data_IF_557107606026
#
_entry.id   IF_557107606026
#
_cell.length_a   1.000
_cell.length_b   1.000
_cell.length_c   1.000
_cell.angle_alpha   90.00
_cell.angle_beta   90.00
_cell.angle_gamma   90.00
#
_symmetry.space_group_name_H-M   'P 1'
#
loop_
_entity.id
_entity.type
_entity.pdbx_description
1 polymer ?
#
# COMPACT_ATOMS: atom_id res chain seq x y z
N UNK A 1 37.59 -3.40 17.48
CA UNK A 1 37.98 -3.34 16.17
C UNK A 1 36.73 -2.52 15.63
N UNK A 2 36.42 -1.62 15.28
CA UNK A 2 35.50 -1.13 14.61
C UNK A 2 34.93 -1.56 12.88
N UNK A 3 33.75 -2.12 13.32
CA UNK A 3 32.99 -2.57 12.06
C UNK A 3 33.42 -1.10 10.84
N UNK A 4 33.93 -1.10 9.89
CA UNK A 4 33.43 -0.28 8.67
C UNK A 4 31.94 0.13 8.37
N UNK A 5 31.20 0.87 8.78
CA UNK A 5 30.14 1.05 8.10
C UNK A 5 30.10 1.20 6.56
N UNK A 6 29.72 0.16 6.34
CA UNK A 6 29.70 -0.44 4.89
C UNK A 6 28.92 0.45 4.01
N UNK A 7 29.00 1.70 2.97
CA UNK A 7 28.49 2.57 2.35
C UNK A 7 27.33 2.07 1.68
N UNK A 8 25.84 2.38 1.84
CA UNK A 8 25.00 2.35 1.37
C UNK A 8 24.84 2.50 -0.71
N UNK A 9 24.30 1.70 -1.51
CA UNK A 9 24.41 2.10 -2.52
C UNK A 9 24.26 3.52 -2.65
N UNK A 10 25.43 3.92 -3.72
CA UNK A 10 24.73 5.36 -4.40
C UNK A 10 23.73 5.05 -5.18
N UNK A 11 22.60 6.30 -4.55
CA UNK A 11 21.74 6.46 -5.79
C UNK A 11 22.19 7.36 -6.75
N UNK A 12 22.58 7.44 -7.91
CA UNK A 12 22.72 7.88 -8.90
C UNK A 12 21.81 7.58 -9.84
N UNK A 13 21.58 8.20 -10.73
CA UNK A 13 20.93 8.53 -11.97
C UNK A 13 21.07 7.05 -12.39
N UNK A 14 21.38 6.58 -13.06
CA UNK A 14 21.19 5.10 -13.52
C UNK A 14 20.48 4.27 -12.98
N UNK A 15 20.78 4.15 -11.15
CA UNK A 15 19.90 3.73 -10.05
C UNK A 15 18.77 3.50 -10.92
N UNK A 16 18.49 5.46 -10.44
CA UNK A 16 16.54 5.61 -10.80
C UNK A 16 16.33 5.37 -11.54
N UNK A 17 17.02 5.28 -12.78
CA UNK A 17 16.40 4.74 -14.13
C UNK A 17 15.97 2.79 -14.23
N UNK A 18 16.97 2.16 -13.40
CA UNK A 18 16.25 0.94 -13.20
C UNK A 18 15.58 0.66 -12.63
N UNK A 19 15.21 1.57 -11.71
CA UNK A 19 13.90 1.78 -10.56
C UNK A 19 12.64 1.82 -11.83
N UNK A 20 13.02 2.54 -12.48
CA UNK A 20 11.58 3.24 -13.56
C UNK A 20 11.53 1.91 -14.62
N UNK A 21 12.68 1.15 -14.87
CA UNK A 21 12.24 0.13 -15.49
C UNK A 21 11.78 -0.95 -14.49
N UNK A 22 12.40 -1.55 -13.28
CA UNK A 22 11.29 -2.06 -12.63
C UNK A 22 10.25 -2.20 -12.74
N UNK A 23 9.58 -0.96 -12.02
CA UNK A 23 8.05 -0.51 -11.85
C UNK A 23 7.32 -0.71 -13.48
N UNK A 24 7.80 -0.72 -14.53
CA UNK A 24 6.91 -0.98 -15.49
C UNK A 24 6.95 -2.47 -15.90
N UNK A 25 8.03 -3.05 -15.62
CA UNK A 25 7.60 -4.17 -15.79
C UNK A 25 6.64 -5.31 -14.53
N UNK A 26 6.89 -4.89 -13.52
CA UNK A 26 6.13 -5.20 -11.93
C UNK A 26 4.54 -4.73 -12.53
N UNK A 27 4.41 -3.36 -13.01
CA UNK A 27 3.22 -3.73 -13.37
C UNK A 27 2.23 -3.90 -14.71
N UNK A 28 3.57 -4.46 -15.62
CA UNK A 28 2.91 -5.61 -16.52
C UNK A 28 2.53 -6.72 -16.20
N UNK A 29 3.55 -7.15 -15.18
CA UNK A 29 3.43 -8.69 -14.53
C UNK A 29 2.36 -8.84 -13.71
N UNK A 30 1.96 -8.04 -13.10
CA UNK A 30 0.91 -7.42 -11.99
C UNK A 30 -0.57 -7.77 -12.33
N UNK A 31 -0.60 -6.84 -13.56
CA UNK A 31 -1.93 -6.61 -14.43
C UNK A 31 -1.39 -8.47 -15.45
N UNK A 32 -0.78 -8.92 -16.04
CA UNK A 32 -0.82 -9.66 -16.73
C UNK A 32 -0.87 -11.08 -16.29
N UNK A 33 -0.77 -11.21 -14.57
CA UNK A 33 -0.77 -12.84 -13.94
C UNK A 33 -1.86 -12.67 -12.68
N UNK A 34 -3.02 -11.00 -12.53
CA UNK A 34 -3.68 -10.71 -11.76
C UNK A 34 -3.20 -11.04 -10.52
N UNK A 35 -1.29 -10.82 -9.89
CA UNK A 35 -1.18 -11.35 -9.11
C UNK A 35 -1.06 -9.96 -7.84
N UNK A 36 -1.87 -8.78 -7.93
CA UNK A 36 -1.53 -8.08 -6.98
C UNK A 36 -1.60 -8.26 -5.51
N UNK A 37 -2.78 -9.25 -4.85
CA UNK A 37 -2.74 -9.64 -3.79
C UNK A 37 -1.54 -10.51 -3.26
N UNK A 38 -1.02 -11.18 -4.15
CA UNK A 38 -0.03 -11.93 -3.22
C UNK A 38 1.45 -11.07 -3.61
N UNK A 39 1.53 -10.01 -4.37
CA UNK A 39 2.42 -8.98 -4.50
C UNK A 39 2.44 -7.93 -2.85
N UNK A 40 1.20 -7.85 -2.76
CA UNK A 40 0.77 -6.85 -1.54
C UNK A 40 0.82 -7.80 -0.21
N UNK A 41 0.88 -9.18 0.09
CA UNK A 41 1.13 -10.20 0.92
C UNK A 41 2.33 -10.25 1.01
N UNK A 42 3.26 -9.87 0.06
CA UNK A 42 4.71 -10.28 -0.21
C UNK A 42 5.48 -9.09 0.54
N UNK A 43 5.06 -8.24 0.58
CA UNK A 43 5.91 -6.73 0.72
C UNK A 43 5.23 -6.50 2.18
N UNK A 44 4.17 -7.08 2.59
CA UNK A 44 3.59 -7.26 4.26
C UNK A 44 4.24 -7.55 4.70
N UNK A 45 4.58 -9.09 4.72
CA UNK A 45 5.41 -10.18 5.17
C UNK A 45 6.91 -10.04 5.31
N UNK A 46 7.27 -9.47 4.22
CA UNK A 46 8.53 -8.31 4.49
C UNK A 46 9.23 -7.59 5.62
N UNK A 47 7.99 -6.63 5.45
CA UNK A 47 8.27 -5.10 6.15
C UNK A 47 7.68 -5.67 7.85
N UNK A 48 6.86 -6.79 8.44
CA UNK A 48 6.24 -7.30 9.16
C UNK A 48 7.13 -7.77 10.40
N UNK A 49 8.33 -8.14 9.63
CA UNK A 49 9.22 -8.38 10.53
C UNK A 49 10.31 -7.44 11.24
N UNK A 50 10.18 -6.24 11.46
CA UNK A 50 10.65 -5.21 12.12
C UNK A 50 10.79 -5.29 13.50
N UNK A 51 11.45 -4.98 14.31
CA UNK A 51 11.37 -4.27 15.45
C UNK A 51 12.32 -3.63 15.20
N UNK A 52 11.42 -2.49 16.44
CA UNK A 52 11.80 -1.15 16.74
C UNK A 52 13.15 -0.53 17.87
N UNK A 53 12.93 -1.86 18.90
CA UNK A 53 13.52 -1.84 19.74
C UNK A 53 15.20 -2.62 19.83
N UNK A 54 15.28 -3.48 18.76
CA UNK A 54 16.47 -4.07 18.30
C UNK A 54 16.75 -3.54 16.87
N UNK A 55 16.22 -2.65 16.23
CA UNK A 55 16.72 -2.19 15.00
C UNK A 55 16.44 -3.48 13.54
N UNK A 56 15.81 -4.14 13.75
CA UNK A 56 16.01 -5.59 13.44
C UNK A 56 14.94 -6.59 12.60
N UNK A 57 14.82 -6.82 11.45
CA UNK A 57 13.57 -6.79 10.49
C UNK A 57 13.23 -6.36 9.67
N UNK A 58 12.41 -7.04 8.65
CA UNK A 58 11.79 -6.15 7.54
C UNK A 58 12.04 -4.95 6.30
N UNK A 59 12.57 -5.68 5.32
CA UNK A 59 12.65 -4.67 4.17
C UNK A 59 11.05 -3.62 3.85
N UNK A 60 11.38 -2.85 2.77
CA UNK A 60 10.39 -1.70 2.74
C UNK A 60 9.69 -1.90 1.48
N UNK A 61 8.39 -1.21 1.37
CA UNK A 61 8.41 -0.73 -0.10
C UNK A 61 6.62 0.02 -0.03
N UNK A 62 7.03 2.18 0.12
CA UNK A 62 6.84 2.88 -1.02
C UNK A 62 7.73 3.54 -1.05
N UNK A 63 8.03 3.80 -2.36
CA UNK A 63 9.48 3.43 -3.14
C UNK A 63 10.34 4.72 -2.83
N UNK A 64 11.17 5.04 -1.74
CA UNK A 64 12.27 5.31 -1.75
C UNK A 64 13.63 4.73 -2.08
N UNK A 65 14.24 4.73 -2.82
CA UNK A 65 15.47 3.83 -3.49
C UNK A 65 16.86 3.82 -2.52
N UNK A 66 17.25 2.70 -2.24
CA UNK A 66 18.90 2.69 -1.51
C UNK A 66 18.91 2.10 -0.20
N UNK A 67 17.97 1.12 0.01
CA UNK A 67 17.77 -0.16 0.88
C UNK A 67 18.94 -0.92 0.82
N UNK A 68 19.28 -1.73 1.99
CA UNK A 68 20.47 -2.62 1.14
C UNK A 68 19.58 -4.01 1.89
N UNK A 69 20.31 -5.09 1.04
CA UNK A 69 20.12 -6.41 1.69
C UNK A 69 20.45 -6.78 3.07
N UNK A 70 19.74 -7.96 3.39
CA UNK A 70 20.38 -8.54 4.90
C UNK A 70 21.01 -9.59 4.11
N UNK A 71 22.35 -10.36 4.56
CA UNK A 71 22.72 -11.94 4.45
C UNK A 71 22.46 -12.35 5.63
N UNK A 72 21.09 -12.13 6.10
CA UNK A 72 20.42 -12.98 7.22
C UNK A 72 19.27 -12.98 7.35
N UNK A 73 18.52 -14.33 7.51
CA UNK A 73 17.46 -13.95 7.79
C UNK A 73 17.05 -14.08 9.58
N UNK A 74 15.67 -13.44 9.73
CA UNK A 74 15.17 -13.29 11.14
C UNK A 74 14.44 -14.49 11.41
N UNK A 75 14.39 -15.18 13.19
CA UNK A 75 13.64 -16.23 13.22
C UNK A 75 12.29 -15.49 12.87
N UNK A 76 11.51 -17.00 12.95
CA UNK A 76 10.24 -17.21 12.41
C UNK A 76 9.37 -16.82 13.67
N UNK A 77 7.62 -16.09 13.80
CA UNK A 77 7.06 -16.32 14.95
C UNK A 77 7.02 -14.41 14.66
N UNK A 78 7.53 -13.71 14.23
CA UNK A 78 7.29 -12.48 14.36
C UNK A 78 6.08 -11.57 14.14
N UNK A 79 5.39 -12.29 12.70
CA UNK A 79 4.40 -12.10 12.06
C UNK A 79 2.88 -12.36 12.94
N UNK A 80 1.80 -11.61 12.92
CA UNK A 80 0.81 -11.51 13.30
C UNK A 80 0.26 -12.91 13.11
N UNK A 81 -0.34 -14.08 14.23
CA UNK A 81 -1.45 -15.02 14.09
C UNK A 81 -2.82 -14.31 13.44
N UNK A 82 -3.21 -15.45 12.65
CA UNK A 82 -5.02 -14.89 12.34
C UNK A 82 -5.99 -15.03 13.52
N UNK A 83 -5.48 -16.32 14.29
CA UNK A 83 -6.37 -16.74 15.43
C UNK A 83 -6.58 -16.00 16.49
N UNK A 84 -5.94 -14.71 16.62
CA UNK A 84 -5.51 -13.94 17.93
C UNK A 84 -6.48 -12.93 17.93
N UNK A 85 -6.38 -12.39 19.18
CA UNK A 85 -7.42 -11.08 19.63
C UNK A 85 -6.17 -9.62 19.19
N UNK A 86 -7.12 -8.43 19.95
CA UNK A 86 -6.57 -7.31 19.94
C UNK A 86 -5.64 -7.24 20.21
N UNK A 87 -5.31 -7.32 21.91
CA UNK A 87 -4.05 -7.50 22.57
C UNK A 87 -2.37 -8.14 21.72
N UNK A 88 -2.75 -9.43 20.94
CA UNK A 88 -1.77 -9.62 20.04
C UNK A 88 -1.99 -8.93 18.78
N UNK A 89 -2.50 -7.99 18.26
CA UNK A 89 -2.48 -7.20 16.88
C UNK A 89 -1.78 -5.71 17.85
N UNK A 90 -1.81 -5.03 18.83
CA UNK A 90 -0.92 -4.23 19.29
C UNK A 90 0.06 -4.39 19.70
N UNK A 91 0.59 -5.50 20.41
CA UNK A 91 1.60 -6.24 20.77
C UNK A 91 2.93 -6.45 19.77
N UNK A 92 1.94 -7.24 18.13
CA UNK A 92 2.86 -7.26 16.92
C UNK A 92 3.00 -5.91 16.36
N UNK A 93 1.95 -4.88 16.48
CA UNK A 93 1.85 -3.49 15.68
C UNK A 93 3.06 -2.22 16.32
N UNK A 94 2.98 -2.44 17.84
CA UNK A 94 3.51 -1.79 18.78
C UNK A 94 5.08 -1.62 18.73
N UNK A 95 5.35 -2.92 18.21
CA UNK A 95 6.55 -3.55 18.51
C UNK A 95 7.08 -3.07 17.14
N UNK A 96 6.63 -2.67 15.94
CA UNK A 96 7.10 -2.07 15.14
C UNK A 96 7.01 -0.38 14.88
N UNK A 97 6.50 -0.13 16.03
CA UNK A 97 6.00 1.30 16.34
C UNK A 97 5.33 2.01 15.52
N UNK A 98 4.24 1.20 15.23
CA UNK A 98 2.48 1.56 14.40
C UNK A 98 2.00 1.90 15.59
N UNK A 99 0.49 2.47 15.31
CA UNK A 99 -0.56 2.69 16.06
C UNK A 99 -2.02 2.00 15.89
N UNK A 100 -2.95 2.25 16.46
CA UNK A 100 -4.12 1.42 16.22
C UNK A 100 -4.86 1.82 15.06
N UNK A 101 -4.56 3.69 14.47
CA UNK A 101 -5.17 3.95 13.18
C UNK A 101 -4.41 2.66 12.12
N UNK A 102 -2.92 2.85 12.17
CA UNK A 102 -2.11 1.97 11.27
C UNK A 102 -2.86 0.81 11.34
N UNK A 103 -2.86 -0.10 12.29
CA UNK A 103 -3.60 -1.34 12.15
C UNK A 103 -4.92 -1.85 11.41
N UNK A 104 -6.03 -0.82 12.03
CA UNK A 104 -6.99 -0.72 11.43
C UNK A 104 -6.96 -0.41 9.66
N UNK A 105 -6.17 0.40 9.64
CA UNK A 105 -5.85 0.97 8.23
C UNK A 105 -5.31 -0.46 7.31
N UNK A 106 -4.32 -1.11 8.04
CA UNK A 106 -3.28 -2.44 7.39
C UNK A 106 -4.35 -3.74 7.17
N UNK A 107 -4.84 -3.94 7.95
CA UNK A 107 -5.83 -4.75 7.64
C UNK A 107 -6.97 -4.49 6.33
N UNK A 108 -7.64 -3.27 6.25
CA UNK A 108 -7.51 -3.23 4.77
C UNK A 108 -7.44 -3.70 3.66
N UNK A 109 -5.61 -4.34 3.55
CA UNK A 109 -5.47 -5.20 2.73
C UNK A 109 -5.88 -6.18 2.26
N UNK A 110 -6.53 -6.19 3.48
CA UNK A 110 -8.08 -8.02 2.70
C UNK A 110 -8.47 -7.62 1.53
N UNK A 111 -9.16 -6.07 1.61
CA UNK A 111 -10.03 -5.93 0.37
C UNK A 111 -9.57 -6.66 -0.70
N UNK A 112 -8.10 -6.88 -1.16
CA UNK A 112 -7.33 -7.72 -2.19
C UNK A 112 -7.29 -9.23 -1.42
N UNK A 113 -7.34 -10.22 -2.70
CA UNK A 113 -7.36 -11.68 -2.19
C UNK A 113 -8.27 -11.99 -1.89
N UNK A 114 -7.66 -13.35 -1.35
CA UNK A 114 -8.36 -14.79 -0.49
C UNK A 114 -7.32 -15.68 -0.08
N UNK A 115 -7.98 -16.35 1.60
CA UNK A 115 -7.01 -17.28 2.21
C UNK A 115 -7.07 -18.02 0.97
N UNK A 116 -6.63 -19.46 1.62
CA UNK A 116 -6.51 -20.56 0.80
C UNK A 116 -5.75 -22.19 2.20
N UNK A 117 -7.04 -23.00 2.33
CA UNK A 117 -6.54 -23.88 3.03
C UNK A 117 -5.58 -24.28 2.89
N UNK A 118 -4.54 -24.69 1.53
CA UNK A 118 -3.42 -25.31 2.00
C UNK A 118 -2.17 -24.75 1.79
N UNK A 119 -2.34 -22.91 2.29
CA UNK A 119 -1.38 -22.17 2.95
C UNK A 119 -1.62 -21.94 4.60
N UNK A 120 -2.89 -21.74 4.40
CA UNK A 120 -3.35 -20.93 5.88
C UNK A 120 -4.06 -21.27 7.05
N UNK A 121 -5.11 -22.69 6.39
CA UNK A 121 -6.01 -23.63 6.57
C UNK A 121 -7.54 -22.41 6.87
N UNK A 122 -7.19 -21.46 6.51
CA UNK A 122 -8.96 -20.38 5.99
C UNK A 122 -8.65 -20.76 4.25
N UNK A 123 -10.23 -20.59 4.22
CA UNK A 123 -10.82 -20.50 3.18
C UNK A 123 -11.38 -19.38 2.36
N UNK A 124 -11.50 -19.02 1.68
CA UNK A 124 -12.37 -17.60 0.90
C UNK A 124 -12.07 -16.38 0.81
N UNK A 125 -12.61 -14.88 0.13
CA UNK A 125 -12.63 -14.04 -0.05
C UNK A 125 -13.00 -13.17 1.05
N UNK A 126 -12.47 -11.93 1.44
CA UNK A 126 -13.18 -11.13 2.53
C UNK A 126 -14.37 -9.77 1.45
N UNK A 127 -13.99 -9.81 0.01
CA UNK A 127 -15.05 -9.09 -0.56
C UNK A 127 -15.25 -9.71 -1.86
N UNK A 128 -16.48 -9.14 -2.45
CA UNK A 128 -16.97 -10.03 -4.13
C UNK A 128 -16.57 -9.83 -5.12
N UNK A 129 -15.53 -8.69 -5.08
CA UNK A 129 -14.24 -7.95 -5.61
C UNK A 129 -12.85 -8.21 -5.41
N UNK A 130 -12.95 -9.75 -5.09
CA UNK A 130 -11.26 -9.71 -4.86
C UNK A 130 -9.91 -9.04 -5.24
N UNK A 131 -10.22 -8.26 -6.52
CA UNK A 131 -9.41 -7.63 -7.65
C UNK A 131 -9.27 -6.23 -7.02
N UNK A 132 -10.31 -5.77 -6.42
CA UNK A 132 -10.20 -4.45 -6.90
C UNK A 132 -9.83 -3.86 -5.47
N UNK A 133 -9.55 -3.02 -5.10
CA UNK A 133 -8.75 -2.23 -3.93
C UNK A 133 -10.18 -1.19 -3.51
N UNK A 134 -10.53 -1.35 -2.49
CA UNK A 134 -11.59 -0.20 -2.11
C UNK A 134 -12.10 -0.63 -0.43
N UNK A 135 -12.93 0.25 -0.16
CA UNK A 135 -13.51 0.49 1.16
C UNK A 135 -14.45 -1.01 1.71
N UNK A 136 -14.67 -2.23 0.59
CA UNK A 136 -15.47 -2.70 0.54
C UNK A 136 -14.97 -3.76 2.00
N UNK A 137 -13.85 -4.17 1.75
CA UNK A 137 -13.80 -5.18 3.28
C UNK A 137 -14.05 -4.55 4.81
N UNK A 138 -14.65 -3.30 4.98
CA UNK A 138 -14.78 -2.61 6.35
C UNK A 138 -16.64 -2.53 6.20
N UNK A 139 -17.20 -2.28 4.68
CA UNK A 139 -18.18 -2.53 4.98
C UNK A 139 -18.52 -3.90 4.90
N UNK A 140 -18.49 -5.03 4.41
CA UNK A 140 -18.26 -6.29 4.98
C UNK A 140 -18.16 -6.87 6.20
N UNK A 141 -17.65 -6.51 6.78
CA UNK A 141 -16.71 -6.69 8.01
C UNK A 141 -17.98 -5.87 8.89
N UNK A 142 -18.55 -4.76 8.94
CA UNK A 142 -19.82 -4.47 9.73
C UNK A 142 -21.04 -5.21 9.74
N UNK A 143 -21.19 -6.19 8.76
CA UNK A 143 -21.96 -6.81 7.90
C UNK A 143 -22.85 -7.93 9.22
N UNK A 144 -21.27 -8.43 9.72
CA UNK A 144 -20.97 -9.88 10.21
C UNK A 144 -20.95 -11.24 9.73
N UNK A 145 -20.98 -12.18 10.13
CA UNK A 145 -21.06 -13.42 9.21
C UNK A 145 -21.96 -13.66 8.19
N UNK A 146 -22.78 -13.14 7.68
CA UNK A 146 -24.35 -13.41 7.14
C UNK A 146 -24.26 -13.44 5.33
N UNK A 147 -23.13 -13.52 5.08
CA UNK A 147 -22.73 -13.32 3.48
C UNK A 147 -21.94 -14.18 3.08
N UNK A 148 -21.09 -15.35 3.80
CA UNK A 148 -20.63 -16.21 3.25
C UNK A 148 -18.84 -16.01 2.92
N UNK A 149 -18.65 -14.44 3.36
CA UNK A 149 -17.29 -14.09 2.91
C UNK A 149 -16.45 -14.24 4.16
N UNK A 150 -15.09 -14.55 3.93
CA UNK A 150 -14.19 -14.75 5.05
C UNK A 150 -13.95 -13.41 6.42
N UNK A 151 -13.87 -13.79 7.24
CA UNK A 151 -13.78 -13.12 8.31
C UNK A 151 -12.51 -13.42 9.27
N UNK A 152 -11.72 -13.57 9.55
CA UNK A 152 -10.59 -14.21 10.38
C UNK A 152 -11.08 -13.94 11.80
N UNK A 153 -10.31 -14.31 12.86
CA UNK A 153 -10.80 -14.10 14.27
C UNK A 153 -9.85 -12.40 14.14
N UNK A 154 -8.56 -12.18 14.08
CA UNK A 154 -8.33 -10.99 13.92
C UNK A 154 -9.34 -9.81 13.16
N UNK A 155 -9.74 -10.06 11.78
CA UNK A 155 -10.98 -9.22 11.65
C UNK A 155 -11.92 -9.07 12.27
N UNK A 156 -12.59 -9.86 12.70
CA UNK A 156 -13.58 -9.54 13.93
C UNK A 156 -12.94 -8.56 15.27
N UNK A 157 -12.03 -9.28 15.31
CA UNK A 157 -11.44 -7.86 17.02
C UNK A 157 -11.63 -6.66 16.47
N UNK A 158 -11.67 -6.14 15.31
CA UNK A 158 -11.44 -4.39 14.95
C UNK A 158 -12.84 -4.04 14.99
N UNK A 159 -14.10 -4.96 14.91
CA UNK A 159 -14.81 -4.33 15.55
C UNK A 159 -15.21 -4.33 17.05
N UNK A 160 -15.00 -5.60 17.71
CA UNK A 160 -15.05 -5.52 19.11
C UNK A 160 -14.09 -4.79 19.72
N UNK A 161 -13.11 -4.31 19.52
CA UNK A 161 -12.34 -3.40 20.39
C UNK A 161 -13.04 -1.88 20.09
N UNK A 162 -13.02 -1.17 21.00
CA UNK A 162 -13.55 0.04 21.25
C UNK A 162 -12.48 1.03 20.41
N UNK A 163 -11.74 1.39 20.26
CA UNK A 163 -10.45 1.55 20.18
C UNK A 163 -10.14 1.29 18.27
N UNK A 164 -10.59 0.34 18.12
CA UNK A 164 -9.93 -0.29 16.79
C UNK A 164 -11.23 0.18 15.83
N UNK A 165 -12.67 -0.03 16.26
CA UNK A 165 -13.98 -0.22 15.83
C UNK A 165 -14.45 1.27 14.90
N UNK A 166 -13.98 2.86 15.95
CA UNK A 166 -13.80 3.55 15.68
C UNK A 166 -13.25 3.94 14.00
N UNK A 167 -12.35 2.91 13.50
CA UNK A 167 -11.48 3.85 12.27
C UNK A 167 -11.89 2.38 11.37
N UNK A 168 -12.34 1.24 11.98
CA UNK A 168 -13.37 0.83 11.02
C UNK A 168 -14.59 1.56 10.21
N UNK A 169 -15.44 1.97 11.73
CA UNK A 169 -16.54 2.89 11.07
C UNK A 169 -16.63 4.19 10.41
N UNK A 170 -14.97 4.62 10.83
CA UNK A 170 -14.93 5.90 9.53
C UNK A 170 -14.81 5.23 7.94
N UNK A 171 -13.60 3.75 8.10
CA UNK A 171 -13.49 3.47 6.84
C UNK A 171 -14.24 2.87 6.07
N UNK A 172 -15.59 2.12 6.67
CA UNK A 172 -16.63 1.85 5.94
C UNK A 172 -17.68 3.04 5.19
N UNK A 173 -17.66 4.09 6.10
CA UNK A 173 -18.60 5.66 5.38
C UNK A 173 -17.18 6.28 4.37
N UNK A 174 -16.23 6.20 4.69
CA UNK A 174 -15.15 7.48 3.67
C UNK A 174 -14.11 6.73 3.12
N UNK A 175 -14.10 6.27 2.08
CA UNK A 175 -13.14 5.66 1.14
C UNK A 175 -11.83 6.67 1.08
N UNK A 176 -11.91 7.84 0.80
CA UNK A 176 -11.16 8.92 0.47
C UNK A 176 -10.47 8.39 2.17
N UNK A 177 -10.80 8.53 3.19
CA UNK A 177 -10.28 8.44 4.71
C UNK A 177 -9.47 7.39 4.66
N UNK A 178 -10.02 5.90 4.45
CA UNK A 178 -9.23 4.77 4.23
C UNK A 178 -8.06 4.95 3.15
N UNK A 179 -8.43 5.66 2.15
CA UNK A 179 -7.35 5.05 1.30
C UNK A 179 -6.08 6.22 1.13
N UNK A 180 -6.46 7.29 1.99
CA UNK A 180 -5.23 8.49 2.88
C UNK A 180 -4.42 7.49 3.70
N UNK A 181 -5.25 7.18 5.14
CA UNK A 181 -5.18 6.25 6.22
C UNK A 181 -4.02 4.79 5.33
N UNK A 182 -4.13 4.12 4.52
CA UNK A 182 -3.97 3.33 4.24
C UNK A 182 -2.65 3.73 3.50
N UNK A 183 -2.47 5.05 2.39
CA UNK A 183 -1.43 4.88 1.56
C UNK A 183 -0.06 5.45 2.98
N UNK A 184 -0.67 6.12 4.06
CA UNK A 184 0.11 6.60 5.32
C UNK A 184 0.74 5.87 6.15
N UNK A 185 -0.05 4.38 6.52
CA UNK A 185 0.47 3.22 7.19
C UNK A 185 1.06 2.50 6.44
N UNK A 186 0.94 2.09 5.08
CA UNK A 186 1.33 1.56 4.29
C UNK A 186 2.67 2.27 4.08
N UNK A 187 2.66 3.26 3.86
CA UNK A 187 4.43 4.29 3.68
C UNK A 187 4.87 3.77 5.08
N UNK A 188 4.23 4.17 6.07
CA UNK A 188 5.50 3.85 7.80
C UNK A 188 5.62 1.99 7.84
N UNK A 189 5.00 1.25 7.43
CA UNK A 189 4.93 -0.28 7.47
C UNK A 189 5.76 -0.04 6.82
N UNK A 190 6.36 0.57 5.03
CA UNK A 190 7.50 0.40 4.25
C UNK A 190 8.40 0.76 4.52
N UNK A 191 9.05 1.99 5.23
CA UNK A 191 9.93 2.36 5.84
C UNK A 191 10.90 1.99 7.24
N UNK A 192 10.09 0.89 7.71
CA UNK A 192 10.69 0.28 8.96
C UNK A 192 12.14 0.12 8.68
N UNK A 193 12.60 0.73 10.15
CA UNK A 193 14.36 0.65 10.10
C UNK A 193 14.87 1.09 8.98
N UNK A 194 14.23 2.12 7.88
CA UNK A 194 14.91 2.76 7.17
C UNK A 194 14.78 4.30 7.57
N UNK A 195 16.11 5.32 7.29
CA UNK A 195 16.35 6.64 7.22
C UNK A 195 16.81 6.68 5.86
N UNK A 196 16.32 7.71 5.09
CA UNK A 196 17.05 8.58 4.24
C UNK A 196 17.58 9.61 3.94
N UNK A 197 18.99 9.40 3.64
CA UNK A 197 20.03 10.19 3.56
C UNK A 197 19.37 11.39 2.91
N UNK A 198 19.76 12.58 3.52
CA UNK A 198 19.68 14.27 2.77
C UNK A 198 19.67 14.11 1.06
N UNK A 199 20.82 13.52 0.68
CA UNK A 199 20.75 13.72 -0.35
C UNK A 199 19.94 12.96 -1.01
N UNK A 200 19.67 11.48 -0.76
CA UNK A 200 18.53 10.44 -1.11
C UNK A 200 16.97 11.68 -1.35
N UNK A 201 16.62 12.16 -0.55
CA UNK A 201 15.54 12.95 -0.31
C UNK A 201 15.60 14.17 -1.32
N UNK A 202 16.65 14.55 -1.39
CA UNK A 202 16.95 15.81 -2.76
C UNK A 202 16.62 15.54 -3.91
N UNK A 203 17.30 14.08 -4.52
CA UNK A 203 17.45 13.82 -5.27
C UNK A 203 16.34 13.25 -6.16
N UNK A 204 15.34 12.49 -4.85
CA UNK A 204 13.83 11.94 -5.34
C UNK A 204 12.50 13.32 -5.55
N UNK A 205 13.07 14.49 -4.43
CA UNK A 205 12.03 15.11 -4.54
C UNK A 205 12.04 16.18 -5.41
N UNK A 206 13.29 16.37 -6.13
CA UNK A 206 13.28 17.46 -6.83
C UNK A 206 12.57 16.89 -8.31
N UNK A 207 12.31 15.61 -8.25
CA UNK A 207 11.81 14.64 -9.58
C UNK A 207 10.36 14.71 -9.28
N UNK A 208 10.10 14.63 -8.28
CA UNK A 208 8.60 14.69 -8.20
C UNK A 208 7.71 15.80 -8.25
N UNK A 209 8.70 16.97 -7.46
CA UNK A 209 7.62 18.61 -8.24
C UNK A 209 7.97 19.08 -9.87
N UNK A 210 9.08 18.18 -10.49
CA UNK A 210 8.96 18.51 -12.00
C UNK A 210 8.40 17.65 -12.76
N UNK A 211 7.86 16.42 -12.28
CA UNK A 211 6.83 15.64 -12.90
C UNK A 211 5.45 16.15 -13.07
N UNK A 212 4.95 16.35 -11.31
CA UNK A 212 3.88 17.02 -10.91
C UNK A 212 3.35 18.26 -12.12
N UNK A 213 4.92 19.59 -12.37
CA UNK A 213 4.83 20.11 -12.52
C UNK A 213 4.68 20.32 -14.39
N UNK A 214 5.23 19.04 -14.84
CA UNK A 214 4.94 18.58 -16.24
C UNK A 214 3.17 18.43 -16.94
N UNK A 215 2.78 17.12 -15.50
CA UNK A 215 1.48 16.77 -15.58
C UNK A 215 0.30 18.07 -15.85
N UNK A 216 0.22 19.15 -14.96
CA UNK A 216 -0.52 20.01 -14.91
C UNK A 216 -0.73 20.80 -16.45
N UNK A 217 0.72 21.07 -17.18
CA UNK A 217 0.38 22.11 -18.40
C UNK A 217 -0.23 20.72 -19.35
N UNK A 218 -0.44 19.32 -19.98
CA UNK A 218 -0.54 18.74 -20.71
C UNK A 218 -1.98 18.25 -20.76
N UNK A 219 -2.21 17.70 -19.51
CA UNK A 219 -4.00 18.06 -19.33
C UNK A 219 -4.52 19.58 -19.74
N UNK A 220 -4.43 20.31 -19.37
CA UNK A 220 -5.13 21.65 -19.56
C UNK A 220 -4.71 22.09 -21.01
N UNK A 221 -4.15 21.72 -21.80
CA UNK A 221 -3.99 21.97 -22.90
C UNK A 221 -4.88 21.06 -24.04
N UNK A 222 -4.75 19.72 -23.18
CA UNK A 222 -5.30 18.12 -24.04
C UNK A 222 -7.02 19.25 -24.33
N UNK A 223 -7.72 19.35 -22.79
CA UNK A 223 -9.33 19.95 -22.93
C UNK A 223 -9.43 21.47 -23.69
N UNK A 224 -8.39 22.42 -23.38
CA UNK A 224 -8.52 23.51 -23.96
C UNK A 224 -8.63 23.00 -25.95
N UNK A 225 -7.70 22.46 -26.51
CA UNK A 225 -7.88 21.81 -27.61
C UNK A 225 -9.19 21.41 -28.01
N UNK A 226 -9.87 20.17 -27.34
CA UNK A 226 -10.87 19.64 -27.36
C UNK A 226 -12.31 20.62 -27.38
N UNK A 227 -12.19 21.40 -26.23
CA UNK A 227 -12.96 22.38 -26.50
C UNK A 227 -13.44 23.60 -27.55
N UNK A 228 -12.12 24.09 -28.12
CA UNK A 228 -11.99 24.97 -29.31
C UNK A 228 -12.32 23.71 -30.83
N UNK A 229 -11.65 22.94 -30.76
CA UNK A 229 -12.36 21.30 -31.96
C UNK A 229 -13.87 21.85 -31.61
N UNK A 230 -14.55 21.27 -30.80
CA UNK A 230 -15.96 20.97 -30.61
C UNK A 230 -16.68 22.40 -30.74
N UNK A 231 -16.18 23.52 -30.48
CA UNK A 231 -16.65 25.08 -31.27
C UNK A 231 -16.91 25.27 -32.35
N UNK A 232 -15.70 24.71 -32.80
CA UNK A 232 -16.11 24.67 -34.38
C UNK A 232 -16.36 23.96 -35.36
N UNK A 233 -16.12 23.01 -34.74
CA UNK A 233 -17.71 22.03 -35.27
C UNK A 233 -19.07 22.22 -34.85
N UNK A 234 -19.15 22.73 -33.80
CA UNK A 234 -20.59 23.40 -33.55
C UNK A 234 -20.93 24.37 -34.40
N UNK A 235 -20.00 25.35 -34.89
CA UNK A 235 -20.08 26.93 -35.73
C UNK A 235 -20.30 26.08 -37.05
N UNK A 236 -19.85 25.58 -37.64
CA UNK A 236 -19.55 25.13 -38.83
C UNK A 236 -20.75 24.67 -39.18
N UNK A 237 -21.58 23.67 -38.57
CA UNK A 237 -22.43 23.05 -38.40
C UNK A 237 -23.86 23.75 -38.64
N UNK A 238 -23.26 24.94 -38.05
CA UNK A 238 -24.54 26.41 -37.72
C UNK A 238 -24.59 26.81 -39.09
N UNK A 239 -23.67 27.08 -39.77
CA UNK A 239 -22.89 27.73 -41.01
C UNK A 239 -23.82 27.01 -42.35
N UNK A 240 -23.58 25.60 -42.33
CA UNK A 240 -24.44 24.60 -43.14
C UNK A 240 -25.55 24.42 -43.72
N UNK A 241 -26.18 24.77 -41.80
CA UNK A 241 -27.86 24.45 -41.98
C UNK A 241 -28.52 25.58 -41.91
N UNK A 242 -28.18 26.84 -42.82
CA UNK A 242 -28.60 28.58 -42.92
C UNK A 242 -28.98 28.43 -44.10
#
# INVERSE_FOLDING_TARGET
MSAAAATGPVVDAEYVAEIGRARRDLRALIASKSCAPIMLRLAWHDAGTYDKNTITGGPTIDFVPGRRDSSVAIEEGRLPDAKQGASHLREVFYRMGLTDKDIVALSGGHTLGKARPDRSGFDGAWTKDPLKFDNSYFIELLKGDSNGLLKLPTDKVLVEDADFRRFVELYAKDEDAFFRDYAESHKKLSELGFTPSRATLLAWGCRDKAKRAVTRTTTVFAVAVAVIACAYICESKRRLSG
#
